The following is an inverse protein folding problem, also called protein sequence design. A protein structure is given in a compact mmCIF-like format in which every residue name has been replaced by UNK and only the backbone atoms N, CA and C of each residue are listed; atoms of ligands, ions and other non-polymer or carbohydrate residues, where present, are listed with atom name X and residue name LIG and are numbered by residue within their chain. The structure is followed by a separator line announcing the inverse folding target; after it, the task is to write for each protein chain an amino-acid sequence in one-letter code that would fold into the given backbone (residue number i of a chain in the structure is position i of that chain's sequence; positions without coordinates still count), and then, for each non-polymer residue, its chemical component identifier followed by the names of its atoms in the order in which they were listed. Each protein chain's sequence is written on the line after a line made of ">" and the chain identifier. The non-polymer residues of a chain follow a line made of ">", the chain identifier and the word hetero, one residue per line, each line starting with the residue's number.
data_IF_839747509325
#
_entry.id   IF_839747509325
#
_cell.length_a   1.000
_cell.length_b   1.000
_cell.length_c   1.000
_cell.angle_alpha   90.00
_cell.angle_beta   90.00
_cell.angle_gamma   90.00
#
_symmetry.space_group_name_H-M   'P 1'
#
loop_
_entity.id
_entity.type
_entity.pdbx_description
1 polymer ?
#
# COMPACT_ATOMS: atom_id res chain seq x y z
N UNK A 1 -14.98 -25.27 38.71
CA UNK A 1 -14.86 -23.89 38.61
C UNK A 1 -13.97 -23.31 37.48
N UNK A 2 -14.97 -23.95 35.97
CA UNK A 2 -14.34 -23.71 35.07
C UNK A 2 -14.16 -22.01 34.59
N UNK A 3 -12.74 -21.33 34.43
CA UNK A 3 -12.72 -20.35 34.07
C UNK A 3 -12.76 -20.19 32.56
N UNK A 4 -14.23 -19.14 32.10
CA UNK A 4 -14.32 -18.73 30.62
C UNK A 4 -13.31 -18.10 30.15
N UNK A 5 -12.46 -18.76 29.28
CA UNK A 5 -11.69 -17.66 28.59
C UNK A 5 -12.44 -16.63 27.62
N UNK A 6 -12.03 -15.47 27.61
CA UNK A 6 -12.80 -14.03 27.47
C UNK A 6 -12.10 -14.37 25.77
N UNK A 7 -13.27 -14.20 24.99
CA UNK A 7 -12.52 -13.64 23.22
C UNK A 7 -12.19 -13.04 23.09
N UNK A 8 -11.39 -12.88 22.79
CA UNK A 8 -10.67 -10.98 22.15
C UNK A 8 -11.30 -11.04 20.67
N UNK A 9 -11.47 -9.81 21.09
CA UNK A 9 -12.54 -9.32 19.91
C UNK A 9 -11.74 -9.78 18.40
N UNK A 10 -12.23 -9.92 17.61
CA UNK A 10 -11.73 -10.86 16.09
C UNK A 10 -11.52 -9.04 15.29
N UNK A 11 -10.79 -9.15 14.89
CA UNK A 11 -10.27 -7.60 14.40
C UNK A 11 -11.06 -7.44 12.95
N UNK A 12 -12.50 -7.12 13.34
CA UNK A 12 -13.29 -6.17 11.98
C UNK A 12 -12.41 -5.95 10.99
N UNK A 13 -12.67 -6.59 9.96
CA UNK A 13 -12.47 -6.18 8.99
C UNK A 13 -13.15 -4.81 8.45
N UNK A 14 -12.31 -3.57 8.55
CA UNK A 14 -13.31 -2.63 8.45
C UNK A 14 -13.19 -2.66 6.80
N UNK A 15 -14.29 -2.52 6.47
CA UNK A 15 -14.28 -2.60 4.69
C UNK A 15 -14.16 -1.12 4.40
N UNK A 16 -13.17 -1.15 4.03
CA UNK A 16 -13.23 0.34 3.82
C UNK A 16 -13.72 0.80 2.76
N UNK A 17 -14.55 1.44 2.80
CA UNK A 17 -15.62 2.22 1.74
C UNK A 17 -15.24 2.11 0.59
N UNK A 18 -14.24 2.42 0.52
CA UNK A 18 -13.36 2.25 -1.11
C UNK A 18 -12.50 0.97 -1.34
N UNK A 19 -12.08 0.98 -2.85
CA UNK A 19 -11.91 -0.19 -3.19
C UNK A 19 -9.86 0.44 -3.13
N UNK A 20 -9.02 -0.44 -2.36
CA UNK A 20 -8.05 -0.36 -2.42
C UNK A 20 -6.56 -0.31 -3.47
N UNK A 21 -7.30 -1.26 -4.32
CA UNK A 21 -6.51 -1.17 -5.24
C UNK A 21 -6.25 0.03 -6.35
N UNK A 22 -7.71 0.41 -6.38
CA UNK A 22 -7.93 1.44 -7.66
C UNK A 22 -7.25 2.89 -6.70
N UNK A 23 -7.78 2.91 -5.62
CA UNK A 23 -7.07 4.19 -4.81
C UNK A 23 -5.53 4.22 -5.05
N UNK A 24 -4.58 2.77 -4.50
CA UNK A 24 -3.60 2.81 -5.03
C UNK A 24 -3.10 3.05 -6.74
N UNK A 25 -3.56 2.54 -7.38
CA UNK A 25 -3.52 2.60 -8.57
C UNK A 25 -3.86 3.97 -9.16
N UNK A 26 -4.82 5.10 -8.57
CA UNK A 26 -4.70 6.46 -9.12
C UNK A 26 -3.36 7.27 -8.48
N UNK A 27 -2.76 6.83 -7.32
CA UNK A 27 -1.81 7.25 -6.51
C UNK A 27 -0.41 6.79 -7.69
N UNK A 28 -0.39 5.85 -7.98
CA UNK A 28 0.74 5.08 -8.44
C UNK A 28 0.96 5.92 -9.79
N UNK A 29 -0.31 6.26 -10.43
CA UNK A 29 -0.24 7.04 -11.58
C UNK A 29 0.34 8.34 -11.86
N UNK A 30 -0.03 9.22 -10.32
CA UNK A 30 0.65 10.59 -10.78
C UNK A 30 2.32 10.47 -10.70
N UNK A 31 2.95 9.30 -10.18
CA UNK A 31 4.81 8.97 -10.26
C UNK A 31 5.35 8.68 -11.39
N UNK A 32 6.51 8.79 -11.23
CA UNK A 32 7.34 9.03 -12.47
C UNK A 32 7.42 7.30 -12.52
N UNK A 33 7.20 6.30 -11.68
CA UNK A 33 7.46 4.79 -11.98
C UNK A 33 6.49 3.74 -12.48
N UNK A 34 5.00 4.69 -12.46
CA UNK A 34 3.65 4.04 -12.89
C UNK A 34 3.93 2.87 -13.92
N UNK A 35 4.85 2.90 -14.85
CA UNK A 35 4.99 1.82 -15.93
C UNK A 35 5.51 0.57 -15.33
N UNK A 36 6.21 0.77 -14.07
CA UNK A 36 6.74 -0.69 -13.75
C UNK A 36 6.15 -0.64 -12.12
N UNK A 37 5.50 0.01 -11.84
CA UNK A 37 4.69 -0.24 -10.25
C UNK A 37 2.84 -0.58 -11.34
N UNK A 38 2.53 -0.20 -11.91
CA UNK A 38 1.05 -0.35 -12.26
C UNK A 38 0.69 -2.04 -12.65
N UNK A 39 1.62 -2.80 -13.04
CA UNK A 39 1.58 -4.21 -12.83
C UNK A 39 1.64 -5.06 -11.51
N UNK A 40 2.37 -4.47 -10.67
CA UNK A 40 2.37 -5.00 -9.47
C UNK A 40 1.42 -3.92 -8.39
N UNK A 41 0.31 -3.64 -8.99
CA UNK A 41 -0.62 -2.75 -7.86
C UNK A 41 -1.53 -3.66 -6.99
N UNK A 42 -1.76 -4.96 -7.28
CA UNK A 42 -2.71 -5.22 -6.63
C UNK A 42 -1.90 -6.05 -5.52
N UNK A 43 -0.38 -6.37 -5.43
CA UNK A 43 0.56 -6.69 -4.47
C UNK A 43 1.00 -5.40 -3.83
N UNK A 44 1.01 -4.74 -4.16
CA UNK A 44 1.38 -3.25 -3.65
C UNK A 44 0.10 -2.51 -2.95
N UNK A 45 -0.82 -3.19 -3.15
CA UNK A 45 -2.31 -2.39 -2.22
C UNK A 45 -1.93 -3.43 -1.35
N UNK A 46 -2.02 -4.59 -1.48
CA UNK A 46 -2.03 -5.90 -0.25
C UNK A 46 -0.79 -5.43 1.05
N UNK A 47 0.18 -4.90 0.11
CA UNK A 47 1.62 -4.89 1.46
C UNK A 47 1.47 -3.26 1.59
N UNK A 48 0.61 -2.60 1.07
CA UNK A 48 0.37 -1.01 1.76
C UNK A 48 -0.96 -1.69 2.67
N UNK A 49 -1.94 -2.20 2.76
CA UNK A 49 -3.28 -2.48 3.68
C UNK A 49 -2.28 -3.25 4.78
N UNK A 50 -1.05 -4.36 4.77
CA UNK A 50 -0.55 -4.55 5.32
C UNK A 50 0.19 -3.72 7.09
N UNK A 51 0.63 -2.89 6.20
CA UNK A 51 1.71 -1.48 6.94
C UNK A 51 0.02 -0.28 7.40
N UNK A 52 0.16 -0.53 8.74
CA UNK A 52 -0.69 0.96 9.34
C UNK A 52 -0.17 1.84 9.05
N UNK A 53 0.88 2.42 9.03
CA UNK A 53 1.37 4.21 8.38
C UNK A 53 0.20 4.15 6.75
N UNK A 54 0.78 2.97 6.00
CA UNK A 54 -0.08 3.64 4.76
C UNK A 54 -1.17 3.41 4.71
N UNK A 55 -1.78 2.55 5.29
CA UNK A 55 -3.38 2.37 5.30
C UNK A 55 -4.13 2.92 5.88
N UNK A 56 -3.21 3.92 7.24
CA UNK A 56 -3.36 5.12 7.32
C UNK A 56 -3.72 6.15 6.33
N UNK A 57 -2.59 6.74 5.77
CA UNK A 57 -2.56 7.46 5.20
C UNK A 57 -3.50 7.41 3.65
N UNK A 58 -3.74 6.16 3.09
CA UNK A 58 -4.63 5.67 2.03
C UNK A 58 -6.25 6.19 2.67
N UNK A 59 -6.31 6.22 4.25
CA UNK A 59 -7.61 6.52 4.40
C UNK A 59 -7.80 7.75 4.41
N UNK A 60 -6.93 8.52 4.79
CA UNK A 60 -6.92 10.02 5.33
C UNK A 60 -7.07 10.70 3.39
N UNK A 61 -6.51 9.97 2.58
CA UNK A 61 -6.24 10.67 1.26
C UNK A 61 -7.81 10.14 0.69
N UNK A 62 -8.24 9.19 0.76
CA UNK A 62 -9.83 8.78 0.38
C UNK A 62 -10.65 9.63 1.13
N UNK A 63 -11.24 9.85 2.59
CA UNK A 63 -11.81 10.65 3.03
C UNK A 63 -11.45 11.84 2.43
N UNK A 64 -10.36 12.73 2.55
CA UNK A 64 -10.13 13.35 1.62
C UNK A 64 -10.57 14.00 0.33
N UNK A 65 -10.04 13.40 -0.86
CA UNK A 65 -10.99 13.45 -2.23
C UNK A 65 -12.59 12.81 -2.18
N UNK A 66 -12.71 12.13 -1.55
CA UNK A 66 -14.25 11.53 -1.23
C UNK A 66 -13.89 10.12 -2.48
N UNK A 67 -13.02 9.64 -2.66
CA UNK A 67 -12.68 8.78 -3.73
C UNK A 67 -13.68 8.11 -3.71
N UNK A 68 -14.55 7.32 -2.91
CA UNK A 68 -15.43 6.53 -2.23
C UNK A 68 -16.48 6.34 -3.12
N UNK A 69 -16.96 7.54 -3.48
CA UNK A 69 -18.04 8.65 -3.99
C UNK A 69 -18.04 8.90 -5.40
N UNK A 70 -16.17 9.40 -5.82
CA UNK A 70 -16.13 10.14 -7.18
C UNK A 70 -15.28 9.36 -8.21
N UNK A 71 -14.76 8.62 -7.26
CA UNK A 71 -13.57 7.77 -8.46
C UNK A 71 -12.39 8.55 -8.35
N UNK A 72 -12.28 9.68 -8.13
CA UNK A 72 -11.15 10.86 -8.82
C UNK A 72 -10.28 11.05 -7.82
N UNK A 73 -9.11 10.89 -8.04
CA UNK A 73 -7.81 11.55 -6.96
C UNK A 73 -7.66 12.74 -7.73
N UNK A 74 -7.17 13.86 -7.15
CA UNK A 74 -6.20 15.13 -7.70
C UNK A 74 -5.08 14.96 -6.49
N UNK A 75 -3.64 15.66 -7.47
CA UNK A 75 -2.95 15.32 -6.72
C UNK A 75 -2.61 16.61 -5.54
N UNK A 76 -3.22 17.50 -5.43
CA UNK A 76 -4.22 17.97 -4.37
C UNK A 76 -4.63 17.83 -2.91
N UNK A 77 -5.43 16.59 -3.15
CA UNK A 77 -5.71 15.73 -2.13
C UNK A 77 -4.76 14.66 -1.35
N UNK A 78 -3.69 14.65 -2.24
CA UNK A 78 -2.32 13.97 -1.39
C UNK A 78 -2.35 14.26 0.30
N UNK A 79 -1.89 15.59 0.05
CA UNK A 79 -1.84 16.21 1.43
C UNK A 79 -0.64 15.98 2.11
N UNK A 80 -0.42 15.76 3.20
CA UNK A 80 0.63 15.19 4.06
C UNK A 80 1.41 14.13 3.20
N UNK A 81 0.30 13.40 3.30
CA UNK A 81 0.41 12.00 2.79
C UNK A 81 0.94 11.52 1.61
N UNK A 82 1.07 12.70 1.22
CA UNK A 82 2.07 12.55 -0.43
C UNK A 82 3.74 11.99 -0.13
N UNK A 83 4.27 12.37 1.03
CA UNK A 83 5.51 11.95 1.06
C UNK A 83 5.94 10.70 1.44
N UNK A 84 4.73 9.88 2.26
CA UNK A 84 5.02 8.60 3.02
C UNK A 84 4.88 7.72 1.93
N UNK A 85 3.76 7.89 1.19
CA UNK A 85 3.23 7.58 -0.06
C UNK A 85 4.41 7.16 -1.31
N UNK A 86 4.88 7.89 -1.42
CA UNK A 86 5.83 8.44 -2.42
C UNK A 86 7.03 7.51 -1.71
N UNK A 87 7.67 7.37 -0.45
CA UNK A 87 8.47 6.96 -0.03
C UNK A 87 8.49 5.83 0.03
N UNK A 88 7.22 5.19 0.29
CA UNK A 88 6.68 3.42 0.30
C UNK A 88 6.57 3.13 -1.42
N UNK A 89 5.83 3.76 -2.40
CA UNK A 89 6.19 3.09 -3.97
C UNK A 89 7.23 3.40 -4.19
N UNK A 90 8.83 4.34 -4.03
CA UNK A 90 9.89 4.28 -4.00
C UNK A 90 11.02 3.08 -3.68
N UNK A 91 10.41 2.50 -2.42
CA UNK A 91 10.93 1.70 -1.36
C UNK A 91 10.91 0.69 -2.40
N UNK A 92 9.17 -0.13 -2.24
CA UNK A 92 8.83 -0.77 -3.62
C UNK A 92 9.82 -1.15 -4.90
N UNK A 93 9.94 0.42 -5.50
CA UNK A 93 10.55 -0.09 -6.84
C UNK A 93 12.05 -0.20 -6.76
N UNK A 94 12.58 0.03 -5.85
CA UNK A 94 14.04 0.10 -5.33
C UNK A 94 14.20 -1.70 -4.61
N UNK A 95 13.32 -2.03 -4.21
CA UNK A 95 13.00 -3.66 -3.55
C UNK A 95 12.52 -4.51 -4.70
N UNK A 96 12.58 -3.72 -5.81
CA UNK A 96 11.76 -4.84 -6.83
C UNK A 96 12.81 -6.14 -7.42
N UNK A 97 12.22 -7.09 -7.37
CA UNK A 97 13.48 -8.25 -8.27
C UNK A 97 13.95 -8.19 -9.61
N UNK A 98 13.12 -6.84 -10.24
CA UNK A 98 13.20 -6.20 -11.38
C UNK A 98 14.26 -5.34 -11.53
N UNK A 99 14.38 -4.34 -10.42
CA UNK A 99 15.48 -3.68 -10.02
C UNK A 99 17.13 -4.45 -9.65
N UNK A 100 16.41 -4.59 -8.45
CA UNK A 100 17.62 -5.63 -7.87
C UNK A 100 18.31 -6.73 -8.86
N UNK A 101 18.17 -7.60 -9.57
CA UNK A 101 18.28 -7.78 -10.52
C UNK A 101 19.30 -6.49 -11.20
N UNK A 102 18.70 -5.56 -11.69
CA UNK A 102 19.62 -4.63 -12.71
C UNK A 102 20.73 -4.05 -12.18
N UNK A 103 20.85 -4.12 -10.65
CA UNK A 103 21.74 -3.53 -9.59
C UNK A 103 22.58 -4.19 -9.30
N UNK A 104 22.39 -5.67 -9.96
CA UNK A 104 23.54 -6.85 -9.47
C UNK A 104 23.52 -7.33 -7.82
N UNK A 105 22.44 -7.16 -7.69
CA UNK A 105 22.57 -7.61 -6.37
C UNK A 105 20.97 -8.10 -5.70
N UNK A 106 20.54 -9.24 -6.17
CA UNK A 106 20.50 -10.66 -4.67
C UNK A 106 20.60 -11.92 -5.44
N UNK A 107 20.57 -13.25 -4.42
CA UNK A 107 20.59 -13.59 -3.43
C UNK A 107 20.88 -13.29 -2.17
N UNK A 108 20.88 -12.52 -0.90
CA UNK A 108 20.75 -12.81 0.02
C UNK A 108 19.93 -14.30 0.26
N UNK A 109 20.14 -15.28 0.31
CA UNK A 109 19.81 -16.55 0.11
C UNK A 109 20.47 -18.11 -0.37
N UNK A 110 21.48 -18.10 0.05
CA UNK A 110 22.44 -19.17 0.11
C UNK A 110 21.43 -20.24 1.60
N UNK A 111 21.28 -21.10 0.94
CA UNK A 111 20.33 -22.65 1.23
C UNK A 111 20.50 -22.49 3.08
N UNK A 112 19.99 -23.06 3.90
CA UNK A 112 20.30 -23.57 5.22
C UNK A 112 20.93 -24.75 4.72
N UNK A 113 22.52 -24.42 5.37
CA UNK A 113 23.11 -25.51 5.70
C UNK A 113 23.84 -25.93 6.98
#
# INVERSE_FOLDING_TARGET
>A
MTAMAKAAPSAGSTEMPYDAEDLMRAIIAFGPYRAVLIPLCDEIARIGLGNRQIHAALHTVAERSGFAATGRLRRADLGPEAAPLRAFLEHIRFASPAFLRSVGEWPLGEARG
#
